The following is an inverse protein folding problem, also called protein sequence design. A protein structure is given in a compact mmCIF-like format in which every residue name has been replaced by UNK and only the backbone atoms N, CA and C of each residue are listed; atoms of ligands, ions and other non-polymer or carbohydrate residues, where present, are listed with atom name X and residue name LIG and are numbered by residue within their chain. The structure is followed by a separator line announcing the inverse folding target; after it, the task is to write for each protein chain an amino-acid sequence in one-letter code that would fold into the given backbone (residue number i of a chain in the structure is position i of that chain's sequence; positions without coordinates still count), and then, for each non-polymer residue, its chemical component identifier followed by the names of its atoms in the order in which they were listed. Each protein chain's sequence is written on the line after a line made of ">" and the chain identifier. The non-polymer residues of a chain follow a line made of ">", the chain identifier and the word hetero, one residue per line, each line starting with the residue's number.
data_IF_874806558008
#
_entry.id   IF_874806558008
#
_cell.length_a   1.000
_cell.length_b   1.000
_cell.length_c   1.000
_cell.angle_alpha   90.00
_cell.angle_beta   90.00
_cell.angle_gamma   90.00
#
_symmetry.space_group_name_H-M   'P 1'
#
loop_
_entity.id
_entity.type
_entity.pdbx_description
1 polymer ?
#
# COMPACT_ATOMS: atom_id res chain seq x y z
N UNK A 1 27.73 23.94 -65.97
CA UNK A 1 27.68 23.82 -64.80
C UNK A 1 27.27 24.26 -63.96
N UNK A 2 26.21 23.52 -63.61
CA UNK A 2 24.87 23.53 -63.00
C UNK A 2 25.27 23.63 -61.03
N UNK A 3 25.85 24.57 -60.01
CA UNK A 3 26.18 24.39 -58.68
C UNK A 3 24.79 23.96 -58.18
N UNK A 4 24.63 23.17 -57.61
CA UNK A 4 23.45 22.36 -56.54
C UNK A 4 23.89 22.81 -55.32
N UNK A 5 23.21 23.92 -54.56
CA UNK A 5 23.67 23.65 -53.13
C UNK A 5 22.77 23.44 -52.47
N UNK A 6 23.48 22.24 -51.93
CA UNK A 6 22.65 21.26 -50.51
C UNK A 6 21.98 22.25 -49.33
N UNK A 7 21.05 22.50 -49.31
CA UNK A 7 20.35 23.19 -47.98
C UNK A 7 20.39 21.96 -47.12
N UNK A 8 21.34 22.01 -46.22
CA UNK A 8 21.07 20.88 -44.98
C UNK A 8 20.48 21.24 -43.81
N UNK A 9 19.24 20.68 -43.86
CA UNK A 9 18.07 21.51 -42.41
C UNK A 9 18.81 20.62 -41.44
N UNK A 10 19.37 21.19 -40.57
CA UNK A 10 19.61 20.81 -38.93
C UNK A 10 18.49 21.08 -38.54
N UNK A 11 17.82 19.84 -38.06
CA UNK A 11 16.62 19.71 -37.07
C UNK A 11 16.58 19.70 -36.21
N UNK A 12 17.21 21.19 -35.28
CA UNK A 12 17.30 21.06 -33.70
C UNK A 12 16.17 20.46 -32.91
N UNK A 13 16.32 18.96 -32.63
CA UNK A 13 15.18 18.54 -31.60
C UNK A 13 15.80 19.40 -30.81
N UNK A 14 14.82 20.34 -29.88
CA UNK A 14 14.95 20.86 -28.75
C UNK A 14 14.53 19.45 -27.65
N UNK A 15 15.14 18.81 -27.12
CA UNK A 15 14.72 18.70 -25.85
C UNK A 15 14.60 19.08 -24.48
N UNK A 16 13.13 19.68 -24.41
CA UNK A 16 12.82 20.74 -23.68
C UNK A 16 13.19 19.99 -22.21
N UNK A 17 13.49 19.50 -21.97
CA UNK A 17 14.13 19.28 -20.09
C UNK A 17 13.20 20.32 -19.49
N UNK A 18 12.19 19.29 -18.78
CA UNK A 18 11.67 20.40 -17.85
C UNK A 18 12.11 20.77 -16.61
N UNK A 19 12.11 21.62 -16.26
CA UNK A 19 12.90 22.11 -14.98
C UNK A 19 12.29 20.97 -13.76
N UNK A 20 13.48 20.84 -12.82
CA UNK A 20 13.22 20.22 -11.80
C UNK A 20 14.40 20.70 -10.88
N UNK A 21 13.95 21.30 -9.65
CA UNK A 21 14.38 22.61 -9.57
C UNK A 21 15.18 21.96 -7.93
N UNK A 22 14.37 20.54 -7.35
CA UNK A 22 14.59 20.30 -6.20
C UNK A 22 15.15 18.67 -6.25
N UNK A 23 15.10 18.44 -7.88
CA UNK A 23 15.97 17.38 -7.77
C UNK A 23 15.08 15.98 -7.26
N UNK A 24 14.12 16.16 -7.15
CA UNK A 24 13.00 15.04 -6.50
C UNK A 24 12.67 14.10 -7.96
N UNK A 25 12.68 14.46 -9.02
CA UNK A 25 12.47 13.78 -10.02
C UNK A 25 11.37 13.93 -10.89
N UNK A 26 10.32 14.85 -10.19
CA UNK A 26 9.09 15.40 -11.27
C UNK A 26 9.71 17.48 -11.42
N UNK A 27 8.89 17.12 -12.42
CA UNK A 27 9.22 18.88 -12.62
C UNK A 27 8.57 19.54 -12.45
N UNK A 28 8.57 21.13 -12.14
CA UNK A 28 8.37 21.80 -11.35
C UNK A 28 6.76 22.56 -11.81
N UNK A 29 6.81 22.11 -13.46
CA UNK A 29 4.86 22.21 -14.17
C UNK A 29 4.67 21.33 -13.62
N UNK A 30 4.70 20.19 -13.10
CA UNK A 30 4.06 19.07 -12.92
C UNK A 30 3.36 19.48 -11.37
N UNK A 31 4.48 19.89 -10.67
CA UNK A 31 4.58 20.35 -9.30
C UNK A 31 3.49 21.32 -8.99
N UNK A 32 3.46 22.80 -9.42
CA UNK A 32 2.91 23.72 -9.38
C UNK A 32 1.11 23.06 -10.07
N UNK A 33 1.09 22.36 -11.24
CA UNK A 33 -0.43 21.98 -11.60
C UNK A 33 -0.91 20.84 -10.54
N UNK A 34 -0.07 20.14 -9.65
CA UNK A 34 -0.57 19.21 -8.95
C UNK A 34 -0.91 19.90 -7.38
N UNK A 35 -0.12 21.00 -6.54
CA UNK A 35 0.14 21.97 -5.82
C UNK A 35 1.41 21.54 -5.04
N UNK A 36 2.18 21.13 -5.31
CA UNK A 36 3.18 20.98 -4.70
C UNK A 36 4.53 22.06 -4.46
N UNK A 37 5.38 21.75 -3.63
CA UNK A 37 6.18 23.35 -3.82
C UNK A 37 7.78 22.62 -4.57
N UNK A 38 7.84 23.00 -6.14
CA UNK A 38 9.29 22.98 -6.95
C UNK A 38 10.23 23.41 -6.53
N UNK A 39 10.84 23.28 -5.25
CA UNK A 39 11.94 24.10 -4.30
C UNK A 39 11.72 23.08 -3.12
N UNK A 40 11.01 22.30 -2.36
CA UNK A 40 11.13 21.49 -1.67
C UNK A 40 11.09 19.78 -1.87
N UNK A 41 12.09 18.92 -2.44
CA UNK A 41 11.87 17.62 -2.41
C UNK A 41 11.12 16.51 -1.59
N UNK A 42 11.10 17.02 -0.46
CA UNK A 42 9.89 16.38 0.50
C UNK A 42 8.57 16.57 0.19
N UNK A 43 7.84 17.32 -0.59
CA UNK A 43 6.61 17.64 -0.92
C UNK A 43 6.40 17.37 -2.40
N UNK A 44 6.89 15.87 -2.64
CA UNK A 44 6.77 14.95 -3.94
C UNK A 44 5.35 14.87 -4.53
N UNK A 45 4.92 14.63 -5.46
CA UNK A 45 4.20 14.42 -6.17
C UNK A 45 4.36 12.39 -6.37
N UNK A 46 3.25 11.69 -6.26
CA UNK A 46 3.53 10.52 -7.10
C UNK A 46 3.16 10.29 -8.18
N UNK A 47 3.43 9.23 -9.34
CA UNK A 47 2.68 9.33 -10.36
C UNK A 47 1.34 9.03 -9.98
N UNK A 48 1.14 8.07 -9.42
CA UNK A 48 0.08 7.16 -8.64
C UNK A 48 -0.76 7.84 -8.34
N UNK A 49 -0.87 9.32 -7.96
CA UNK A 49 -1.14 10.23 -6.99
C UNK A 49 -1.75 10.02 -5.67
N UNK A 50 -1.04 8.49 -5.13
CA UNK A 50 -0.92 9.06 -4.18
C UNK A 50 -0.83 10.12 -3.63
N UNK A 51 -1.68 10.23 -1.76
CA UNK A 51 -1.58 11.24 -1.14
C UNK A 51 -0.03 11.48 0.01
N UNK A 52 0.72 12.70 -0.06
CA UNK A 52 1.64 12.96 0.38
C UNK A 52 1.46 13.58 1.87
N UNK A 53 2.06 13.02 2.75
CA UNK A 53 1.84 13.67 4.14
C UNK A 53 3.36 14.21 4.87
N UNK A 54 3.20 15.71 4.89
CA UNK A 54 4.46 16.99 5.48
C UNK A 54 4.54 16.11 6.76
N UNK A 55 4.13 15.98 7.54
CA UNK A 55 3.89 15.20 8.79
C UNK A 55 3.89 13.91 9.22
N UNK A 56 4.51 13.05 8.22
CA UNK A 56 4.41 11.82 7.97
C UNK A 56 5.58 11.72 9.46
N UNK A 57 6.29 12.47 9.84
CA UNK A 57 7.63 12.18 11.30
C UNK A 57 6.85 12.00 12.27
N UNK A 58 6.01 12.48 12.41
CA UNK A 58 4.94 12.42 13.49
C UNK A 58 4.39 11.33 14.33
N UNK A 59 4.29 10.30 12.67
CA UNK A 59 4.37 9.05 12.96
C UNK A 59 4.99 8.24 13.57
N UNK A 60 4.76 7.31 14.95
CA UNK A 60 6.09 6.78 15.20
C UNK A 60 5.64 5.09 16.02
N UNK A 61 5.66 4.54 14.05
CA UNK A 61 5.93 3.18 14.15
C UNK A 61 7.28 2.53 14.48
N UNK A 62 7.54 1.07 14.14
CA UNK A 62 8.61 0.30 14.10
C UNK A 62 9.22 0.32 12.77
N UNK A 63 10.39 1.04 12.63
CA UNK A 63 11.53 0.97 11.43
C UNK A 63 11.47 -0.16 11.08
N UNK A 64 11.73 -0.41 9.59
CA UNK A 64 12.25 -1.89 8.89
C UNK A 64 13.28 -1.57 8.80
N UNK A 65 14.14 -2.57 8.60
CA UNK A 65 13.71 -4.07 9.32
C UNK A 65 13.82 -4.07 10.56
N UNK A 66 12.70 -4.90 11.06
CA UNK A 66 12.67 -4.99 12.66
C UNK A 66 13.71 -5.20 13.67
N UNK A 67 14.18 -4.17 14.33
CA UNK A 67 15.28 -4.86 15.35
C UNK A 67 14.74 -5.82 16.75
N UNK A 68 15.53 -6.48 17.29
CA UNK A 68 15.02 -7.46 18.40
C UNK A 68 16.03 -6.99 19.35
N UNK A 69 15.86 -7.23 20.59
CA UNK A 69 14.51 -7.96 21.32
C UNK A 69 13.43 -6.73 21.57
N UNK A 70 12.16 -6.77 22.13
CA UNK A 70 11.14 -6.59 22.34
C UNK A 70 10.76 -5.75 21.43
N UNK A 71 10.73 -5.61 20.22
CA UNK A 71 9.69 -5.11 19.09
C UNK A 71 8.64 -6.27 19.09
N UNK A 72 7.33 -5.55 17.96
CA UNK A 72 6.50 -6.69 17.33
C UNK A 72 7.59 -7.21 15.96
N UNK A 73 7.06 -9.09 16.23
CA UNK A 73 7.97 -9.84 15.32
C UNK A 73 8.96 -10.64 15.95
N UNK A 74 9.26 -9.92 17.37
CA UNK A 74 10.85 -10.96 18.20
C UNK A 74 9.99 -11.98 18.85
N UNK A 75 10.75 -13.34 19.12
CA UNK A 75 10.37 -13.97 20.11
C UNK A 75 10.78 -13.45 21.33
N UNK A 76 9.62 -14.13 21.88
CA UNK A 76 9.05 -14.18 23.44
C UNK A 76 9.06 -15.05 24.60
N UNK A 77 8.55 -14.59 26.02
CA UNK A 77 8.46 -15.79 26.71
C UNK A 77 7.56 -15.38 27.73
N UNK A 78 6.99 -13.72 27.96
CA UNK A 78 6.10 -13.26 28.73
C UNK A 78 5.59 -12.02 27.87
N UNK A 79 4.65 -11.27 28.32
CA UNK A 79 3.81 -10.15 27.70
C UNK A 79 5.18 -9.05 27.82
N UNK A 80 6.02 -8.78 29.50
CA UNK A 80 6.55 -7.73 29.50
C UNK A 80 7.66 -7.74 28.47
N UNK A 81 8.21 -8.97 27.62
CA UNK A 81 9.18 -9.09 26.65
C UNK A 81 8.80 -7.78 25.56
N UNK A 82 8.01 -7.70 25.47
CA UNK A 82 6.92 -7.17 24.18
C UNK A 82 7.00 -5.38 24.26
N UNK A 83 7.48 -4.79 23.60
CA UNK A 83 7.22 -3.40 23.65
C UNK A 83 5.50 -3.28 23.90
N UNK A 84 4.82 -3.80 23.27
CA UNK A 84 3.25 -3.62 22.59
C UNK A 84 2.22 -4.69 24.28
N UNK A 85 3.23 -4.89 25.29
CA UNK A 85 3.32 -5.78 26.02
C UNK A 85 2.16 -6.91 25.73
N UNK A 86 2.20 -7.66 24.44
CA UNK A 86 1.74 -8.94 23.86
C UNK A 86 2.42 -10.20 23.27
N UNK A 87 2.68 -11.04 24.06
CA UNK A 87 3.37 -12.12 23.61
C UNK A 87 2.66 -13.13 23.41
N UNK A 88 2.25 -13.93 22.38
CA UNK A 88 1.57 -14.73 22.18
C UNK A 88 2.17 -16.22 20.88
N UNK A 89 1.54 -16.93 20.75
CA UNK A 89 1.38 -18.18 19.49
C UNK A 89 1.09 -17.33 18.42
N UNK A 90 1.28 -17.48 17.64
CA UNK A 90 0.63 -17.04 16.19
C UNK A 90 -0.42 -17.75 16.00
N UNK A 91 -1.52 -17.83 14.85
CA UNK A 91 -2.57 -17.67 15.26
C UNK A 91 -2.63 -19.74 14.07
N UNK A 92 -1.40 -19.60 13.87
CA UNK A 92 -0.85 -21.59 13.44
C UNK A 92 -0.05 -21.64 14.36
N UNK A 93 0.24 -21.17 15.40
CA UNK A 93 0.89 -21.89 16.54
C UNK A 93 2.27 -21.82 16.79
N UNK A 94 2.97 -21.28 15.87
CA UNK A 94 3.93 -20.72 16.07
C UNK A 94 4.63 -19.87 17.43
N UNK A 95 5.65 -19.71 17.66
CA UNK A 95 6.19 -18.86 18.52
C UNK A 95 6.70 -19.78 19.87
N UNK A 96 6.15 -18.72 21.03
CA UNK A 96 5.45 -16.85 21.13
C UNK A 96 6.36 -15.92 20.60
N UNK A 97 6.00 -14.75 19.85
CA UNK A 97 6.35 -13.62 19.67
C UNK A 97 5.44 -12.23 20.49
N UNK A 98 6.13 -11.22 19.96
CA UNK A 98 5.51 -10.22 20.17
C UNK A 98 4.95 -10.04 19.13
N UNK A 99 3.21 -10.02 19.28
CA UNK A 99 2.78 -9.97 18.02
C UNK A 99 1.79 -8.61 18.10
N UNK A 100 1.69 -7.90 16.68
CA UNK A 100 0.34 -7.11 16.79
C UNK A 100 -0.79 -6.54 17.82
N UNK A 101 -1.41 -5.71 17.97
CA UNK A 101 -2.77 -5.73 18.77
C UNK A 101 -3.30 -4.37 17.73
N UNK A 102 -4.81 -4.17 18.11
CA UNK A 102 -5.40 -3.17 17.89
C UNK A 102 -4.52 -2.45 18.64
N UNK A 103 -4.62 -1.05 18.07
CA UNK A 103 -3.44 0.39 18.54
C UNK A 103 -2.33 0.35 18.22
N UNK A 104 -1.91 -1.02 18.37
CA UNK A 104 -0.36 -0.13 17.64
C UNK A 104 -0.60 0.06 16.17
N UNK A 105 0.58 0.57 16.05
CA UNK A 105 0.99 1.73 14.69
C UNK A 105 1.59 0.37 13.41
N UNK A 106 1.26 0.54 12.87
CA UNK A 106 2.03 0.05 11.34
C UNK A 106 3.18 0.38 11.52
N UNK A 107 3.80 -0.89 10.68
CA UNK A 107 5.65 -0.42 10.81
C UNK A 107 5.58 1.01 9.87
N UNK A 108 6.93 1.57 9.83
CA UNK A 108 7.14 2.24 8.59
C UNK A 108 8.18 1.49 7.30
N UNK A 109 7.13 1.21 6.26
CA UNK A 109 7.44 0.61 5.09
C UNK A 109 8.00 1.75 3.91
N UNK A 110 8.67 1.62 3.53
CA UNK A 110 9.14 2.38 2.04
C UNK A 110 9.34 0.98 1.30
N UNK A 111 8.24 0.86 -0.13
CA UNK A 111 8.13 0.24 -0.62
C UNK A 111 8.12 0.69 -2.63
N UNK A 112 8.16 -0.64 -3.24
CA UNK A 112 8.07 -0.13 -4.80
C UNK A 112 6.24 -0.53 -5.26
N UNK A 113 5.81 1.13 -5.39
CA UNK A 113 4.34 0.37 -6.35
C UNK A 113 4.44 -0.07 -7.66
N UNK A 114 3.73 0.12 -8.34
CA UNK A 114 2.75 -0.69 -9.49
C UNK A 114 3.12 0.15 -10.80
N UNK A 115 4.08 1.42 -10.23
CA UNK A 115 4.43 2.66 -11.24
C UNK A 115 6.03 2.41 -11.32
N UNK A 116 6.49 1.44 -10.26
CA UNK A 116 8.13 1.94 -9.96
C UNK A 116 8.41 2.28 -9.35
N UNK A 117 7.92 3.41 -8.37
CA UNK A 117 7.83 4.14 -7.51
C UNK A 117 8.33 4.14 -5.96
N UNK A 118 9.24 4.71 -5.31
CA UNK A 118 9.30 3.96 -3.57
C UNK A 118 8.20 4.81 -3.28
N UNK A 119 7.20 4.00 -2.45
CA UNK A 119 6.40 5.07 -1.54
C UNK A 119 6.60 4.42 -0.32
N UNK A 120 6.49 6.06 0.41
CA UNK A 120 6.48 5.90 2.15
C UNK A 120 5.04 5.87 2.48
N UNK A 121 4.79 4.23 2.79
CA UNK A 121 3.28 4.09 3.56
C UNK A 121 2.75 5.23 4.46
N UNK A 122 3.83 5.74 5.63
CA UNK A 122 3.24 6.95 5.99
C UNK A 122 3.06 8.27 5.20
N UNK A 123 2.90 8.40 3.78
CA UNK A 123 2.19 9.09 3.21
C UNK A 123 0.76 9.18 3.14
N UNK A 124 0.19 7.95 3.29
CA UNK A 124 -0.51 7.62 3.63
C UNK A 124 -1.86 8.23 4.77
N UNK A 125 -0.79 8.48 5.97
CA UNK A 125 -1.47 8.45 6.88
C UNK A 125 -1.84 10.07 6.79
N UNK A 126 -2.57 10.82 8.09
CA UNK A 126 -2.97 11.81 8.79
C UNK A 126 -3.63 12.60 7.21
N UNK A 127 -4.54 11.62 6.32
CA UNK A 127 -5.15 11.96 5.39
C UNK A 127 -7.00 12.15 5.48
N UNK A 128 -7.49 12.97 7.22
CA UNK A 128 -8.88 12.06 7.63
C UNK A 128 -9.08 10.58 6.94
N UNK A 129 -8.87 9.37 6.84
CA UNK A 129 -9.44 8.83 5.81
C UNK A 129 -8.46 7.21 6.61
N UNK A 130 -9.91 6.49 6.37
CA UNK A 130 -9.45 5.13 6.74
C UNK A 130 -8.85 4.46 6.01
N UNK A 131 -7.17 3.70 6.09
CA UNK A 131 -6.34 2.94 5.56
C UNK A 131 -6.46 1.35 5.58
N UNK A 132 -6.97 0.84 4.18
CA UNK A 132 -7.18 -0.40 4.81
C UNK A 132 -5.52 -1.51 4.06
N UNK A 133 -5.42 -1.93 5.04
CA UNK A 133 -4.27 -2.79 4.01
C UNK A 133 -4.32 -4.04 3.67
N UNK A 134 -4.63 -4.82 2.64
CA UNK A 134 -4.90 -6.28 1.91
C UNK A 134 -3.36 -6.70 2.37
N UNK A 135 -3.20 -7.70 2.85
CA UNK A 135 -1.94 -8.62 2.41
C UNK A 135 -2.29 -9.58 2.25
N UNK A 136 -1.50 -10.25 0.65
CA UNK A 136 -1.35 -11.29 -0.06
C UNK A 136 -0.43 -11.23 -0.90
N UNK A 137 -0.54 -12.34 -1.74
CA UNK A 137 0.78 -12.82 -2.80
C UNK A 137 -0.37 -12.99 -3.97
N UNK A 138 0.72 -13.08 -5.03
CA UNK A 138 -0.06 -12.87 -6.28
C UNK A 138 -0.54 -14.37 -7.12
N UNK A 139 0.08 -15.50 -6.01
CA UNK A 139 -0.50 -17.23 -6.10
C UNK A 139 -1.83 -16.96 -5.35
N UNK A 140 -2.61 -16.05 -4.79
CA UNK A 140 -3.46 -16.26 -3.86
C UNK A 140 -4.30 -16.36 -4.48
N UNK A 141 -5.33 -17.19 -4.81
CA UNK A 141 -7.05 -17.24 -5.54
C UNK A 141 -7.55 -16.46 -5.07
N UNK A 142 -8.22 -16.13 -3.46
CA UNK A 142 -9.03 -15.20 -2.63
C UNK A 142 -8.75 -14.22 -3.26
N UNK A 143 -6.78 -13.70 -3.22
CA UNK A 143 -6.30 -12.30 -3.64
C UNK A 143 -7.33 -11.95 -5.03
N UNK A 144 -6.66 -12.97 -5.81
CA UNK A 144 -7.19 -12.80 -7.41
C UNK A 144 -8.70 -12.04 -7.29
N UNK A 145 -9.57 -13.11 -6.72
CA UNK A 145 -10.92 -12.71 -6.76
C UNK A 145 -11.19 -11.54 -6.23
N UNK A 146 -10.60 -10.79 -4.87
CA UNK A 146 -10.94 -9.16 -4.35
C UNK A 146 -10.37 -8.20 -5.33
N UNK A 147 -9.23 -8.55 -5.83
CA UNK A 147 -8.46 -7.61 -6.91
C UNK A 147 -9.42 -7.54 -8.13
N UNK A 148 -9.83 -8.66 -8.40
CA UNK A 148 -10.74 -8.47 -10.04
C UNK A 148 -12.20 -8.44 -9.46
N UNK A 149 -12.96 -8.16 -8.54
CA UNK A 149 -13.82 -7.80 -7.60
C UNK A 149 -13.75 -5.78 -7.69
N UNK A 150 -12.62 -5.25 -7.37
CA UNK A 150 -12.32 -4.00 -7.56
C UNK A 150 -12.06 -3.35 -8.57
N UNK A 151 -11.73 -4.08 -9.17
CA UNK A 151 -11.43 -3.58 -10.99
C UNK A 151 -12.50 -3.46 -11.78
N UNK A 152 -12.91 -4.63 -11.83
CA UNK A 152 -14.31 -4.61 -12.44
C UNK A 152 -15.58 -4.40 -11.68
N UNK A 153 -16.02 -4.48 -10.77
CA UNK A 153 -17.37 -4.64 -9.77
C UNK A 153 -17.97 -6.13 -9.89
N UNK A 154 -17.26 -7.05 -10.43
CA UNK A 154 -18.21 -8.52 -10.73
C UNK A 154 -17.96 -9.05 -9.33
N UNK A 155 -19.13 -9.32 -8.76
CA UNK A 155 -19.10 -10.40 -7.50
C UNK A 155 -19.08 -11.91 -7.81
N UNK A 156 -19.45 -11.98 -9.26
CA UNK A 156 -19.66 -13.48 -9.30
C UNK A 156 -19.26 -14.68 -8.79
N UNK A 157 -17.50 -14.60 -8.88
CA UNK A 157 -16.28 -15.45 -7.92
C UNK A 157 -16.48 -15.32 -6.43
N UNK A 158 -17.06 -14.09 -5.61
CA UNK A 158 -16.86 -13.50 -4.54
C UNK A 158 -17.94 -14.31 -3.66
N UNK A 159 -19.52 -14.47 -4.19
CA UNK A 159 -20.79 -14.56 -3.91
C UNK A 159 -20.73 -16.60 -3.35
N UNK A 160 -19.84 -17.26 -4.60
CA UNK A 160 -19.63 -18.45 -2.98
C UNK A 160 -19.00 -18.40 -2.23
N UNK A 161 -18.55 -17.52 -1.33
CA UNK A 161 -17.86 -17.95 -0.16
C UNK A 161 -18.60 -17.46 0.70
N UNK A 162 -19.03 -18.09 1.92
CA UNK A 162 -19.51 -17.93 2.86
C UNK A 162 -19.23 -16.41 3.98
N UNK A 163 -18.27 -15.83 4.02
CA UNK A 163 -17.97 -14.72 4.18
C UNK A 163 -18.43 -13.60 3.42
N UNK A 164 -19.01 -13.69 1.86
CA UNK A 164 -19.26 -12.90 1.02
C UNK A 164 -20.82 -11.85 1.64
N UNK A 165 -21.09 -10.68 1.80
CA UNK A 165 -22.55 -10.68 1.98
C UNK A 165 -22.24 -9.00 0.76
N UNK A 166 -23.66 -8.97 0.22
CA UNK A 166 -24.26 -8.39 -0.60
C UNK A 166 -23.82 -6.47 -0.49
N UNK A 167 -23.82 -6.37 1.04
CA UNK A 167 -23.45 -4.94 1.86
C UNK A 167 -22.03 -4.45 1.31
N UNK A 168 -21.22 -5.56 0.81
CA UNK A 168 -19.80 -5.29 0.76
C UNK A 168 -19.49 -4.66 -0.42
N UNK A 169 -20.34 -4.56 -1.24
CA UNK A 169 -20.35 -3.62 -2.56
C UNK A 169 -20.37 -2.61 -2.58
N UNK A 170 -20.64 -1.83 -1.34
CA UNK A 170 -20.26 -0.40 -0.93
C UNK A 170 -18.50 0.18 -0.89
N UNK A 171 -17.70 -1.43 -0.80
CA UNK A 171 -16.47 -0.59 0.04
C UNK A 171 -15.91 -0.49 -1.63
N UNK A 172 -16.22 -0.97 -2.62
CA UNK A 172 -15.65 -0.74 -3.58
C UNK A 172 -16.08 0.86 -3.88
N UNK A 173 -17.31 1.07 -4.22
CA UNK A 173 -17.74 2.48 -4.49
C UNK A 173 -16.88 3.65 -3.46
N UNK A 174 -16.66 3.44 -2.05
CA UNK A 174 -15.98 4.42 -1.29
C UNK A 174 -14.56 4.29 -1.87
N UNK A 175 -14.33 3.26 -1.99
CA UNK A 175 -12.66 3.18 -2.64
C UNK A 175 -12.45 4.01 -4.13
N UNK A 176 -13.30 3.93 -5.14
CA UNK A 176 -13.91 4.83 -6.32
C UNK A 176 -13.79 6.17 -5.84
N UNK A 177 -14.50 6.98 -4.49
CA UNK A 177 -14.78 8.10 -4.23
C UNK A 177 -13.76 8.23 -3.61
N UNK A 178 -12.55 7.94 -3.55
CA UNK A 178 -11.17 8.16 -2.46
C UNK A 178 -12.01 8.74 -0.69
N UNK A 179 -12.83 7.68 -0.25
CA UNK A 179 -13.18 7.92 0.53
C UNK A 179 -12.50 7.06 1.64
N UNK A 180 -11.96 5.93 1.37
CA UNK A 180 -10.83 4.98 1.91
C UNK A 180 -9.78 4.74 1.20
N UNK A 181 -8.83 4.90 1.51
CA UNK A 181 -7.43 4.42 0.78
C UNK A 181 -7.25 2.59 1.11
N UNK A 182 -7.01 2.10 0.03
CA UNK A 182 -6.94 0.95 -0.25
C UNK A 182 -5.35 0.17 -0.63
N UNK A 183 -4.75 -0.43 -0.12
CA UNK A 183 -3.73 -0.80 0.02
C UNK A 183 -3.47 -2.48 -0.35
N UNK A 184 -3.08 -2.51 -1.40
CA UNK A 184 -2.59 -4.02 -1.74
C UNK A 184 -1.23 -4.56 -1.56
N UNK A 185 -0.68 -5.15 -0.36
CA UNK A 185 0.70 -5.69 -0.44
C UNK A 185 0.83 -6.82 -0.86
N UNK A 186 2.04 -6.79 -1.72
CA UNK A 186 2.19 -8.45 -2.29
C UNK A 186 3.59 -8.89 -1.38
N UNK A 187 3.58 -9.80 -1.07
CA UNK A 187 4.86 -10.37 -0.31
C UNK A 187 5.70 -11.58 -1.39
N UNK A 188 4.98 -12.22 -2.21
CA UNK A 188 5.34 -12.95 -3.40
C UNK A 188 4.72 -13.00 -5.36
N UNK A 189 5.38 -13.17 -5.89
CA UNK A 189 5.07 -13.24 -7.19
C UNK A 189 3.97 -14.79 -7.00
N UNK A 190 3.84 -15.27 -8.21
CA UNK A 190 3.23 -16.44 -9.07
C UNK A 190 4.04 -17.48 -8.58
N UNK A 191 5.27 -17.24 -8.99
CA UNK A 191 6.18 -18.82 -8.51
C UNK A 191 6.25 -18.55 -7.11
N UNK A 192 5.88 -17.86 -6.13
CA UNK A 192 6.39 -18.06 -4.89
C UNK A 192 7.91 -17.63 -4.38
N UNK A 193 8.26 -16.67 -5.40
CA UNK A 193 9.83 -16.03 -4.63
C UNK A 193 9.15 -14.55 -4.56
N UNK A 194 10.20 -14.06 -3.94
CA UNK A 194 9.39 -12.79 -3.11
C UNK A 194 9.16 -11.57 -4.41
N UNK A 195 8.21 -10.77 -4.07
CA UNK A 195 7.22 -9.91 -4.05
C UNK A 195 8.56 -8.77 -4.97
N UNK A 196 8.40 -7.74 -6.36
CA UNK A 196 9.22 -7.20 -6.65
C UNK A 196 8.08 -6.18 -7.39
N UNK A 197 8.98 -4.91 -8.05
CA UNK A 197 8.16 -4.19 -8.94
C UNK A 197 7.21 -4.87 -10.54
N UNK A 198 7.97 -5.88 -10.46
CA UNK A 198 7.67 -6.78 -11.99
C UNK A 198 6.18 -7.37 -11.66
N UNK A 199 6.10 -8.13 -10.05
CA UNK A 199 5.12 -8.53 -9.21
C UNK A 199 3.77 -7.58 -9.41
N UNK A 200 3.88 -6.71 -8.58
CA UNK A 200 3.26 -5.27 -8.65
C UNK A 200 2.62 -4.79 -10.24
N UNK A 201 3.47 -4.57 -10.81
CA UNK A 201 3.33 -3.91 -12.37
C UNK A 201 2.21 -5.52 -13.20
N UNK A 202 2.24 -6.62 -13.36
CA UNK A 202 1.66 -6.89 -13.43
C UNK A 202 0.08 -7.75 -12.56
N UNK A 203 0.58 -7.53 -11.22
CA UNK A 203 -0.80 -7.34 -10.69
C UNK A 203 -1.60 -6.42 -11.11
N UNK A 204 -1.12 -4.89 -11.04
CA UNK A 204 -2.09 -4.25 -11.72
C UNK A 204 -2.61 -4.31 -12.67
N UNK A 205 -1.90 -4.61 -14.39
CA UNK A 205 -2.28 -4.87 -15.09
C UNK A 205 -3.25 -5.72 -15.63
N UNK A 206 -3.01 -6.71 -14.52
CA UNK A 206 -4.35 -7.78 -14.95
C UNK A 206 -5.74 -7.16 -13.72
N UNK A 207 -5.71 -6.83 -13.18
CA UNK A 207 -6.34 -6.00 -12.19
C UNK A 207 -6.32 -4.07 -12.33
N UNK A 208 -6.78 -4.14 -12.99
CA UNK A 208 -6.51 -2.18 -12.99
C UNK A 208 -7.28 -1.78 -12.06
N UNK A 209 -7.42 -0.84 -11.06
CA UNK A 209 -7.62 0.17 -10.48
C UNK A 209 -6.67 1.02 -9.94
N UNK A 210 -6.95 2.46 -10.32
CA UNK A 210 -6.03 3.36 -10.27
C UNK A 210 -6.26 4.27 -8.47
N UNK A 211 -7.43 3.46 -8.12
CA UNK A 211 -7.83 4.22 -6.65
C UNK A 211 -7.22 2.51 -5.89
N UNK A 212 -6.49 1.96 -6.54
CA UNK A 212 -5.82 0.83 -5.27
C UNK A 212 -4.09 0.66 -5.43
N UNK A 213 -3.60 1.49 -4.12
CA UNK A 213 -1.85 1.46 -4.22
C UNK A 213 -1.33 -0.34 -4.23
N UNK A 214 -0.86 -0.51 -4.95
CA UNK A 214 -0.53 -1.64 -4.98
C UNK A 214 0.75 -2.05 -4.53
N UNK A 215 1.99 -2.64 -3.53
CA UNK A 215 2.96 -2.57 -3.13
C UNK A 215 3.61 -3.86 -2.84
N UNK A 216 4.88 -3.60 -3.40
CA UNK A 216 5.88 -4.67 -3.29
C UNK A 216 6.52 -5.44 -1.58
N UNK A 217 5.96 -6.56 -1.03
CA UNK A 217 6.83 -6.16 0.48
C UNK A 217 8.31 -7.05 -0.07
N UNK A 218 8.87 -6.93 -0.48
CA UNK A 218 10.48 -7.72 -1.26
C UNK A 218 11.39 -8.27 -0.87
N UNK A 219 11.30 -7.55 0.96
CA UNK A 219 12.02 -8.24 2.12
C UNK A 219 10.99 -9.23 2.97
N UNK A 220 9.97 -9.39 2.62
CA UNK A 220 9.13 -10.03 3.86
C UNK A 220 8.98 -9.09 5.33
N UNK A 221 9.10 -7.86 4.83
CA UNK A 221 9.17 -7.28 6.41
C UNK A 221 7.66 -7.30 7.29
N UNK A 222 6.90 -7.10 6.19
CA UNK A 222 5.63 -6.96 6.47
C UNK A 222 4.94 -8.29 7.17
N UNK A 223 5.23 -9.12 6.35
CA UNK A 223 4.73 -10.69 6.32
C UNK A 223 5.37 -10.98 7.94
N UNK A 224 6.62 -10.63 7.81
CA UNK A 224 7.35 -11.09 9.41
C UNK A 224 6.69 -10.22 10.67
N UNK A 225 6.42 -9.27 10.29
CA UNK A 225 5.65 -8.44 11.19
C UNK A 225 3.92 -8.64 11.36
N UNK A 226 3.29 -8.95 10.40
CA UNK A 226 1.60 -9.53 10.29
C UNK A 226 1.64 -11.15 10.70
N UNK A 227 2.36 -11.96 10.25
CA UNK A 227 2.62 -13.34 10.70
C UNK A 227 0.93 -13.91 10.54
N UNK A 228 0.68 -13.78 9.11
CA UNK A 228 -0.90 -14.02 9.01
C UNK A 228 -0.84 -15.40 8.86
N UNK A 229 -2.35 -15.83 8.99
CA UNK A 229 -2.74 -16.98 9.18
C UNK A 229 -2.99 -17.58 7.98
N UNK A 230 -3.37 -16.46 7.24
CA UNK A 230 -4.10 -16.91 5.81
C UNK A 230 -4.74 -15.71 4.83
N UNK A 231 -4.49 -15.72 3.74
CA UNK A 231 -4.42 -15.31 2.35
C UNK A 231 -6.00 -15.12 2.25
N UNK A 232 -6.50 -13.49 1.93
CA UNK A 232 -5.58 -12.55 2.01
C UNK A 232 -5.82 -12.16 3.17
N UNK A 233 -4.87 -11.27 4.00
CA UNK A 233 -4.76 -10.72 5.60
C UNK A 233 -5.27 -9.73 5.33
N UNK A 234 -6.45 -8.83 5.89
CA UNK A 234 -6.92 -7.36 5.84
C UNK A 234 -6.90 -6.90 7.17
N UNK A 235 -6.17 -5.78 7.61
CA UNK A 235 -6.47 -4.95 8.45
C UNK A 235 -6.42 -3.64 8.07
N UNK A 236 -7.53 -2.89 9.18
CA UNK A 236 -8.16 -1.83 9.51
C UNK A 236 -7.14 -0.93 9.99
N UNK A 237 -6.66 0.47 9.66
CA UNK A 237 -6.08 1.00 10.01
C UNK A 237 -6.70 2.81 10.12
N UNK A 238 -6.82 3.73 11.65
CA UNK A 238 -7.29 4.71 11.48
C UNK A 238 -6.18 6.05 10.61
N UNK A 239 -6.63 7.08 10.34
CA UNK A 239 -5.85 8.20 9.61
C UNK A 239 -4.27 8.39 10.19
N UNK A 240 -4.32 7.75 12.07
CA UNK A 240 -2.58 7.99 12.64
C UNK A 240 -1.81 6.50 12.43
N UNK A 241 -2.43 5.83 11.53
CA UNK A 241 -2.06 4.20 11.38
C UNK A 241 -1.85 3.40 12.24
N UNK A 242 -2.68 3.58 13.13
CA UNK A 242 -2.84 2.78 14.44
C UNK A 242 -4.20 1.66 13.79
N UNK A 243 -3.62 0.30 14.11
CA UNK A 243 -4.71 -1.33 13.77
C UNK A 243 -5.88 -0.75 14.56
N UNK A 244 -6.93 -0.56 13.53
CA UNK A 244 -8.59 -0.78 14.12
C UNK A 244 -8.48 -1.78 14.14
N UNK A 245 -8.48 -2.73 13.58
CA UNK A 245 -8.38 -4.31 13.75
C UNK A 245 -7.18 -4.91 13.58
N UNK A 246 -7.26 -5.91 14.15
CA UNK A 246 -6.05 -6.88 13.88
C UNK A 246 -6.47 -8.31 13.80
N UNK A 247 -6.19 -9.20 12.84
CA UNK A 247 -6.77 -10.65 12.79
C UNK A 247 -5.92 -11.24 11.56
N UNK A 248 -5.39 -12.50 12.22
CA UNK A 248 -4.79 -13.58 10.90
C UNK A 248 -4.91 -13.72 9.90
N UNK A 249 -6.19 -13.27 9.31
CA UNK A 249 -7.22 -13.09 7.99
C UNK A 249 -7.64 -11.89 8.24
N UNK A 250 -9.47 -11.30 8.78
CA UNK A 250 -9.63 -10.43 8.83
C UNK A 250 -10.71 -10.00 7.86
N UNK A 251 -11.31 -10.97 6.72
CA UNK A 251 -12.11 -11.00 5.93
C UNK A 251 -13.53 -10.37 6.23
N UNK A 252 -14.20 -10.70 6.80
CA UNK A 252 -15.52 -10.51 7.62
C UNK A 252 -15.85 -9.18 8.51
N UNK A 253 -14.67 -9.23 9.38
CA UNK A 253 -14.76 -8.16 10.69
C UNK A 253 -14.55 -7.23 9.68
N UNK A 254 -13.13 -6.72 8.90
CA UNK A 254 -12.70 -6.14 8.14
C UNK A 254 -14.01 -5.14 7.45
N UNK A 255 -14.32 -6.30 6.52
CA UNK A 255 -15.32 -5.94 5.83
C UNK A 255 -16.85 -5.26 6.51
N UNK A 256 -17.51 -5.92 7.34
CA UNK A 256 -18.27 -5.41 8.29
C UNK A 256 -17.94 -4.07 8.46
N UNK A 257 -16.62 -3.89 9.06
CA UNK A 257 -16.80 -2.41 9.12
C UNK A 257 -16.72 -1.50 8.43
N UNK A 258 -15.72 -2.04 6.95
CA UNK A 258 -16.08 -1.10 5.98
C UNK A 258 -17.00 -0.54 5.45
N UNK A 259 -17.68 -2.02 5.24
CA UNK A 259 -19.37 -1.25 4.95
C UNK A 259 -20.21 -0.59 5.43
N UNK A 260 -20.17 -0.50 6.73
CA UNK A 260 -20.69 0.37 8.07
C UNK A 260 -20.27 2.29 8.20
N UNK A 261 -18.60 2.09 7.31
CA UNK A 261 -18.02 3.58 7.39
C UNK A 261 -18.58 4.08 7.66
N UNK A 262 -19.26 5.73 7.87
CA UNK A 262 -19.97 6.35 7.35
C UNK A 262 -18.66 7.27 6.93
N UNK A 263 -18.98 8.21 5.63
CA UNK A 263 -17.87 9.17 4.81
C UNK A 263 -17.66 9.70 6.53
N UNK A 264 -16.74 10.88 6.59
CA UNK A 264 -15.70 11.33 7.34
C UNK A 264 -16.28 13.04 6.71
N UNK A 265 -17.54 13.44 7.71
CA UNK A 265 -17.80 14.55 7.84
C UNK A 265 -16.72 15.65 6.90
N UNK A 266 -17.05 16.30 5.98
CA UNK A 266 -16.41 17.73 5.17
C UNK A 266 -16.40 18.76 5.75
#
# INVERSE_FOLDING_TARGET
>A
MQNIYKILFFIIIALTFSVDSDGDGYSDKIERKVGTDPNNKSDRYYYGFWPFNLNKDKIRGAEIPIECPSNISCECSQNSDCINNNCQKTLRGEGPYCTPKVGDIFPHLIATDQYGEYVDIYDLGMQGKTIVIEFGAAWCNPCKQISSWLSTGDVSSLQNYSWWKEEYRAIRDKINHDEIIFVTILFQNESRENANHETVFNWHEKYPNENVLVLADEYRDIYFWLKPSGYPCINILDENMKLITFTGRGLSDAFDILSDLKPYPN
#
